data_IF_044399168706
#
_entry.id   IF_044399168706
#
_cell.length_a   1.000
_cell.length_b   1.000
_cell.length_c   1.000
_cell.angle_alpha   90.00
_cell.angle_beta   90.00
_cell.angle_gamma   90.00
#
_symmetry.space_group_name_H-M   'P 1'
#
loop_
_entity.id
_entity.type
_entity.pdbx_description
1 polymer ?
#
# COMPACT_ATOMS: atom_id res chain seq x y z
N UNK A 1 -9.11 -2.25 67.46
CA UNK A 1 -8.48 -2.76 66.59
C UNK A 1 -8.73 -4.23 66.16
N UNK A 2 -9.62 -4.72 66.64
CA UNK A 2 -10.01 -6.25 66.06
C UNK A 2 -10.85 -5.73 64.73
N UNK A 3 -11.73 -5.16 64.73
CA UNK A 3 -13.16 -4.34 63.50
C UNK A 3 -12.26 -3.75 62.70
N UNK A 4 -11.23 -2.99 62.96
CA UNK A 4 -10.23 -1.99 61.85
C UNK A 4 -9.48 -3.58 61.28
N UNK A 5 -8.55 -4.24 61.85
CA UNK A 5 -8.15 -5.65 60.75
C UNK A 5 -9.27 -6.07 59.87
N UNK A 6 -10.27 -6.30 60.14
CA UNK A 6 -11.39 -6.90 59.76
C UNK A 6 -11.94 -6.21 57.99
N UNK A 7 -12.23 -4.78 58.64
CA UNK A 7 -11.98 -3.87 57.21
C UNK A 7 -11.39 -4.01 56.16
N UNK A 8 -9.72 -3.88 56.75
CA UNK A 8 -8.41 -4.32 55.85
C UNK A 8 -8.67 -5.48 55.55
N UNK A 9 -8.95 -6.48 55.66
CA UNK A 9 -9.13 -7.79 55.06
C UNK A 9 -10.30 -7.83 53.96
N UNK A 10 -11.16 -7.58 54.27
CA UNK A 10 -12.14 -7.38 53.43
C UNK A 10 -11.81 -6.20 51.56
N UNK A 11 -11.53 -5.43 52.41
CA UNK A 11 -10.99 -4.68 50.98
C UNK A 11 -9.94 -4.87 50.33
N UNK A 12 -8.96 -5.66 51.04
CA UNK A 12 -7.75 -6.82 50.21
C UNK A 12 -8.54 -8.00 49.51
N UNK A 13 -9.36 -8.67 49.50
CA UNK A 13 -10.04 -9.26 49.26
C UNK A 13 -11.61 -8.68 47.59
N UNK A 14 -11.73 -7.41 47.85
CA UNK A 14 -11.98 -7.31 46.42
C UNK A 14 -11.20 -6.01 45.86
N UNK A 15 -9.69 -5.93 46.13
CA UNK A 15 -8.90 -5.75 45.64
C UNK A 15 -8.05 -6.73 44.75
N UNK A 16 -8.47 -8.39 45.17
CA UNK A 16 -7.78 -9.50 44.95
C UNK A 16 -9.00 -10.68 43.53
N UNK A 17 -9.79 -9.65 43.60
CA UNK A 17 -10.71 -10.54 42.01
C UNK A 17 -9.92 -9.76 40.88
N UNK A 18 -8.75 -9.85 40.43
CA UNK A 18 -8.03 -10.12 39.35
C UNK A 18 -8.86 -10.58 37.81
N UNK A 19 -8.45 -10.05 37.18
CA UNK A 19 -9.14 -10.08 35.60
C UNK A 19 -10.12 -11.53 35.68
N UNK A 20 -11.34 -11.54 36.09
CA UNK A 20 -11.89 -12.20 35.19
C UNK A 20 -11.79 -12.57 33.43
N UNK A 21 -11.43 -11.61 33.16
CA UNK A 21 -11.59 -11.31 31.30
C UNK A 21 -10.14 -12.21 30.87
N UNK A 22 -9.77 -13.36 31.27
CA UNK A 22 -8.61 -14.31 30.95
C UNK A 22 -9.38 -14.91 29.63
N UNK A 23 -8.36 -14.54 28.33
CA UNK A 23 -8.54 -15.49 27.30
C UNK A 23 -7.38 -16.00 26.91
N UNK A 24 -7.49 -17.37 27.05
CA UNK A 24 -6.42 -18.23 26.48
C UNK A 24 -6.02 -18.98 25.23
N UNK A 25 -5.01 -19.33 24.82
CA UNK A 25 -4.29 -19.03 23.72
C UNK A 25 -4.87 -20.25 22.82
N UNK A 26 -5.72 -21.13 23.68
CA UNK A 26 -5.91 -22.53 22.85
C UNK A 26 -7.35 -22.51 22.73
N UNK A 27 -7.96 -21.23 23.20
CA UNK A 27 -9.34 -20.89 22.78
C UNK A 27 -9.63 -19.90 21.52
N UNK A 28 -8.21 -19.46 20.65
CA UNK A 28 -8.25 -18.61 20.01
C UNK A 28 -7.14 -19.29 18.73
N UNK A 29 -7.52 -18.70 17.37
CA UNK A 29 -6.84 -19.45 16.37
C UNK A 29 -6.53 -17.92 15.92
N UNK A 30 -4.88 -17.78 15.13
CA UNK A 30 -4.53 -16.58 14.79
C UNK A 30 -5.18 -16.34 13.39
N UNK A 31 -5.17 -15.60 12.92
CA UNK A 31 -5.37 -14.72 11.57
C UNK A 31 -4.68 -13.59 10.86
N UNK A 32 -3.44 -14.76 9.80
CA UNK A 32 -2.70 -13.66 9.27
C UNK A 32 -2.85 -12.92 8.40
N UNK A 33 -4.11 -13.39 7.77
CA UNK A 33 -4.23 -13.42 6.07
C UNK A 33 -6.00 -13.35 6.46
N UNK A 34 -6.28 -11.97 5.92
CA UNK A 34 -7.63 -11.65 5.52
C UNK A 34 -8.11 -11.14 4.14
N UNK A 35 -9.30 -11.92 3.29
CA UNK A 35 -9.70 -11.18 2.42
C UNK A 35 -11.29 -10.17 2.52
N UNK A 36 -11.81 -9.60 1.88
CA UNK A 36 -13.19 -8.81 1.74
C UNK A 36 -13.34 -9.00 0.52
N UNK A 37 -14.79 -8.95 0.35
CA UNK A 37 -15.38 -8.39 -0.94
C UNK A 37 -16.67 -8.50 -0.73
N UNK A 38 -17.58 -8.23 -1.48
CA UNK A 38 -19.43 -7.63 -1.29
C UNK A 38 -19.17 -6.70 -1.80
N UNK A 39 -20.41 -6.29 -1.20
CA UNK A 39 -21.03 -4.70 -1.50
C UNK A 39 -21.64 -4.31 0.18
N UNK A 40 -22.03 -2.88 -0.08
CA UNK A 40 -22.16 -1.89 1.25
C UNK A 40 -23.67 -2.93 1.77
N UNK A 41 -23.61 -3.07 3.12
CA UNK A 41 -24.84 -4.27 3.54
C UNK A 41 -24.47 -5.37 3.13
N UNK A 42 -23.87 -5.89 2.14
CA UNK A 42 -23.46 -7.77 2.12
C UNK A 42 -22.12 -7.77 2.06
N UNK A 43 -21.29 -8.17 2.99
CA UNK A 43 -20.18 -8.18 3.17
C UNK A 43 -19.43 -10.04 3.58
N UNK A 44 -18.78 -10.33 2.53
CA UNK A 44 -18.33 -11.67 2.74
C UNK A 44 -16.77 -11.70 3.26
N UNK A 45 -16.19 -11.78 3.75
CA UNK A 45 -14.86 -12.02 4.16
C UNK A 45 -14.51 -13.48 4.83
N UNK A 46 -12.61 -13.85 4.08
CA UNK A 46 -12.71 -15.19 4.28
C UNK A 46 -11.16 -15.20 4.91
N UNK A 47 -10.85 -15.71 5.68
CA UNK A 47 -9.95 -15.69 6.83
C UNK A 47 -8.81 -16.86 6.59
N UNK A 48 -7.97 -16.53 6.58
CA UNK A 48 -6.73 -18.08 6.49
C UNK A 48 -6.66 -18.02 7.79
N UNK A 49 -6.15 -19.28 8.28
CA UNK A 49 -5.49 -19.58 9.79
C UNK A 49 -4.21 -20.60 9.46
N UNK A 50 -3.56 -21.10 10.37
CA UNK A 50 -3.17 -22.22 10.42
C UNK A 50 -3.34 -23.09 11.29
N UNK A 51 -3.11 -24.94 10.59
CA UNK A 51 -4.06 -25.36 11.72
C UNK A 51 -2.69 -26.73 12.05
N UNK A 52 -2.87 -27.28 13.20
CA UNK A 52 -2.02 -28.81 12.91
C UNK A 52 -2.50 -29.66 12.52
N UNK A 53 -1.85 -30.24 11.83
CA UNK A 53 -2.40 -31.73 11.93
C UNK A 53 -1.31 -32.91 11.09
N UNK A 54 -1.37 -33.79 12.00
CA UNK A 54 0.19 -34.61 11.91
C UNK A 54 1.37 -34.55 12.07
N UNK A 55 1.38 -33.33 12.99
CA UNK A 55 2.96 -32.69 12.81
C UNK A 55 3.41 -31.62 12.08
N UNK A 56 2.65 -31.55 11.01
CA UNK A 56 3.03 -30.65 9.89
C UNK A 56 1.78 -28.90 10.38
N UNK A 57 1.91 -28.04 9.90
CA UNK A 57 1.33 -26.90 9.37
C UNK A 57 0.70 -27.06 8.02
N UNK A 58 -0.38 -27.09 8.11
CA UNK A 58 -1.34 -26.62 7.15
C UNK A 58 -2.06 -25.84 7.59
N UNK A 59 -2.92 -25.39 6.50
CA UNK A 59 -3.69 -23.90 6.46
C UNK A 59 -5.09 -24.43 5.84
N UNK A 60 -5.95 -23.73 7.13
CA UNK A 60 -7.40 -23.87 6.58
C UNK A 60 -8.30 -22.52 6.57
N UNK A 61 -8.97 -22.02 5.59
CA UNK A 61 -9.73 -21.14 5.67
C UNK A 61 -11.56 -21.57 6.17
N UNK A 62 -11.68 -19.97 6.88
CA UNK A 62 -13.02 -19.92 7.24
C UNK A 62 -13.28 -18.87 6.46
N UNK A 63 -14.64 -18.77 6.01
CA UNK A 63 -15.45 -17.70 5.06
C UNK A 63 -16.78 -17.63 6.15
N UNK A 64 -17.14 -16.17 5.80
CA UNK A 64 -18.56 -15.68 6.63
C UNK A 64 -18.91 -14.76 5.80
N UNK A 65 -20.44 -14.28 6.36
CA UNK A 65 -21.25 -13.29 5.71
C UNK A 65 -21.91 -12.24 6.86
N UNK A 66 -22.10 -10.81 5.69
CA UNK A 66 -23.25 -10.66 7.16
C UNK A 66 -23.00 -9.38 6.61
N UNK A 67 -23.46 -8.03 7.16
CA UNK A 67 -24.06 -6.53 6.84
C UNK A 67 -22.44 -5.27 7.32
N UNK A 68 -21.60 -6.46 7.75
CA UNK A 68 -20.28 -5.69 8.25
C UNK A 68 -19.20 -6.64 8.01
N UNK A 69 -18.04 -6.27 8.09
CA UNK A 69 -16.52 -7.15 8.03
C UNK A 69 -16.68 -7.86 9.54
N UNK A 70 -17.44 -7.16 10.83
CA UNK A 70 -17.76 -7.42 12.26
C UNK A 70 -18.47 -8.73 11.95
N UNK A 71 -19.59 -8.80 11.63
CA UNK A 71 -20.77 -10.22 11.69
C UNK A 71 -19.84 -11.05 10.40
N UNK A 72 -19.37 -10.86 9.69
CA UNK A 72 -19.54 -11.66 8.63
C UNK A 72 -18.11 -12.61 9.60
N UNK A 73 -17.06 -11.84 10.33
CA UNK A 73 -16.30 -12.56 11.25
C UNK A 73 -17.01 -13.53 12.28
N UNK A 74 -17.96 -12.88 12.98
CA UNK A 74 -19.28 -13.67 13.60
C UNK A 74 -19.53 -14.99 13.04
N UNK A 75 -19.79 -14.87 11.77
CA UNK A 75 -20.84 -15.81 11.04
C UNK A 75 -19.10 -16.94 10.57
N UNK A 76 -18.55 -16.64 10.61
CA UNK A 76 -16.91 -17.52 10.04
C UNK A 76 -16.44 -17.99 11.63
N UNK A 77 -16.64 -17.03 12.60
CA UNK A 77 -16.71 -18.37 14.09
C UNK A 77 -17.85 -19.41 13.93
N UNK A 78 -18.41 -19.32 13.84
CA UNK A 78 -19.62 -20.85 13.76
C UNK A 78 -18.98 -21.87 12.91
N UNK A 79 -17.96 -21.71 12.11
CA UNK A 79 -17.08 -22.78 11.59
C UNK A 79 -15.99 -23.29 11.78
N UNK A 80 -15.32 -22.78 13.16
CA UNK A 80 -14.00 -22.86 13.64
C UNK A 80 -14.15 -23.81 15.08
N UNK A 81 -13.05 -24.35 15.40
CA UNK A 81 -13.21 -25.03 17.03
C UNK A 81 -12.83 -23.86 17.75
N UNK A 82 -11.75 -23.08 17.55
CA UNK A 82 -11.31 -21.89 18.32
C UNK A 82 -11.84 -20.48 17.93
N UNK A 83 -12.20 -19.19 18.49
CA UNK A 83 -12.55 -18.40 18.23
C UNK A 83 -11.09 -17.74 17.12
N UNK A 84 -11.56 -16.83 15.90
CA UNK A 84 -10.95 -16.36 14.75
C UNK A 84 -10.24 -15.28 15.78
N UNK A 85 -8.94 -14.90 15.46
CA UNK A 85 -8.46 -13.68 16.49
C UNK A 85 -7.04 -12.98 15.63
N UNK A 86 -7.64 -11.16 15.79
CA UNK A 86 -6.83 -10.67 14.59
C UNK A 86 -5.24 -9.68 15.04
N UNK A 87 -5.24 -10.35 16.07
CA UNK A 87 -3.92 -9.50 17.28
C UNK A 87 -2.64 -9.40 16.09
N UNK A 88 -2.86 -10.96 15.03
CA UNK A 88 -1.59 -10.67 14.17
C UNK A 88 -1.79 -10.95 12.81
N UNK A 89 -3.04 -10.22 12.60
CA UNK A 89 -3.40 -9.67 10.97
C UNK A 89 -2.40 -8.87 10.33
N UNK A 90 -1.77 -9.70 9.28
CA UNK A 90 -0.41 -8.84 8.69
C UNK A 90 -0.99 -8.03 7.53
N UNK A 91 -2.13 -9.08 6.65
CA UNK A 91 -2.63 -8.44 5.22
C UNK A 91 -4.13 -8.75 5.43
N UNK A 92 -4.58 -7.73 4.54
CA UNK A 92 -6.14 -7.52 4.50
C UNK A 92 -6.06 -7.05 2.67
N UNK A 93 -6.60 -8.32 2.01
CA UNK A 93 -7.09 -8.05 0.52
C UNK A 93 -8.13 -7.85 0.50
N UNK A 94 -8.40 -6.83 -0.51
CA UNK A 94 -10.12 -6.15 -0.71
C UNK A 94 -9.96 -6.21 -1.90
N UNK A 95 -11.60 -6.04 -2.77
CA UNK A 95 -11.57 -6.75 -3.81
C UNK A 95 -12.08 -5.39 -4.75
N UNK A 96 -11.56 -5.28 -5.45
CA UNK A 96 -11.13 -4.07 -6.42
C UNK A 96 -12.86 -3.33 -6.68
N UNK A 97 -13.97 -4.37 -6.53
CA UNK A 97 -15.09 -3.39 -6.38
C UNK A 97 -15.98 -3.39 -5.63
N UNK A 98 -15.63 -4.03 -4.18
CA UNK A 98 -15.95 -2.87 -3.28
C UNK A 98 -15.42 -1.98 -2.65
N UNK A 99 -14.09 -2.11 -3.49
CA UNK A 99 -13.46 -0.69 -2.94
C UNK A 99 -13.51 0.85 -3.91
N UNK A 100 -14.49 0.20 -4.74
CA UNK A 100 -14.92 1.54 -5.78
C UNK A 100 -16.56 2.20 -5.10
N UNK A 101 -16.96 1.16 -3.89
CA UNK A 101 -17.80 1.85 -2.88
C UNK A 101 -17.46 2.70 -1.63
N UNK A 102 -17.67 3.05 -0.60
CA UNK A 102 -17.04 3.52 0.85
C UNK A 102 -16.72 2.19 1.34
N UNK A 103 -15.56 1.99 1.02
CA UNK A 103 -15.06 1.12 2.17
C UNK A 103 -14.24 1.26 3.01
N UNK A 104 -14.40 2.00 3.61
CA UNK A 104 -14.08 2.58 5.28
C UNK A 104 -14.44 1.72 6.28
N UNK A 105 -15.67 1.92 6.39
CA UNK A 105 -16.42 0.60 7.26
C UNK A 105 -16.28 -0.65 7.39
N UNK A 106 -15.60 -1.07 6.14
CA UNK A 106 -15.22 -2.60 5.93
C UNK A 106 -13.97 -2.33 6.81
N UNK A 107 -13.26 -1.56 7.12
CA UNK A 107 -11.68 -1.49 7.77
C UNK A 107 -11.71 -1.05 9.06
N UNK A 108 -12.91 -0.36 9.48
CA UNK A 108 -13.41 0.54 10.67
C UNK A 108 -13.04 -0.58 11.97
N UNK A 109 -13.79 -2.01 11.94
CA UNK A 109 -13.50 -3.02 12.97
C UNK A 109 -12.07 -3.36 13.27
N UNK A 110 -11.12 -3.47 12.22
CA UNK A 110 -9.61 -3.06 12.53
C UNK A 110 -9.19 -2.70 12.91
N UNK A 111 -9.34 -0.89 12.70
CA UNK A 111 -8.62 -0.46 12.56
C UNK A 111 -9.24 0.48 14.82
N UNK A 112 -10.34 0.22 14.99
CA UNK A 112 -10.72 0.81 15.97
C UNK A 112 -11.22 -0.48 17.68
N UNK A 113 -10.04 -2.14 16.88
CA UNK A 113 -10.52 -2.67 18.19
C UNK A 113 -8.77 -2.74 18.31
N UNK A 114 -8.62 -2.60 19.85
CA UNK A 114 -7.48 -2.08 20.44
C UNK A 114 -6.39 -3.33 20.59
N UNK A 115 -6.74 -4.66 20.34
CA UNK A 115 -5.96 -5.71 20.50
C UNK A 115 -5.33 -5.83 18.54
N UNK A 116 -5.83 -5.04 17.68
CA UNK A 116 -5.81 -5.73 15.72
C UNK A 116 -4.05 -5.09 15.87
N UNK A 117 -3.82 -5.20 14.92
CA UNK A 117 -2.43 -4.69 14.69
C UNK A 117 -2.48 -3.07 13.11
N UNK A 118 -2.97 -2.21 13.78
CA UNK A 118 -2.83 -1.14 12.68
C UNK A 118 -1.95 -1.13 11.70
N UNK A 119 -0.64 -1.82 11.67
CA UNK A 119 0.27 -2.19 11.06
C UNK A 119 0.13 -3.14 9.91
N UNK A 120 -0.67 -4.21 9.95
CA UNK A 120 -1.13 -4.80 8.52
C UNK A 120 -1.22 -3.92 7.39
N UNK A 121 -0.60 -4.74 6.01
CA UNK A 121 -0.82 -4.11 4.92
C UNK A 121 -2.49 -4.14 4.60
N UNK A 122 -2.73 -3.64 3.55
CA UNK A 122 -3.88 -3.52 2.46
C UNK A 122 -3.21 -3.32 1.46
N UNK A 123 -4.28 -4.48 0.46
CA UNK A 123 -3.75 -4.22 -1.32
C UNK A 123 -5.49 -4.99 -1.66
N UNK A 124 -5.16 -3.87 -3.35
CA UNK A 124 -6.74 -4.12 -4.00
C UNK A 124 -6.77 -5.61 -4.58
N UNK A 125 -7.41 -6.10 -4.88
CA UNK A 125 -7.43 -7.39 -6.23
C UNK A 125 -8.50 -7.59 -7.07
N UNK A 126 -7.64 -7.94 -8.13
CA UNK A 126 -9.03 -7.78 -9.80
C UNK A 126 -9.84 -9.62 -9.43
N UNK A 127 -10.87 -9.59 -9.70
CA UNK A 127 -11.49 -10.90 -9.96
C UNK A 127 -12.01 -11.29 -8.66
N UNK A 128 -12.23 -12.94 -8.27
CA UNK A 128 -12.78 -13.49 -7.34
C UNK A 128 -11.69 -13.66 -6.44
N UNK A 129 -12.41 -13.02 -5.15
CA UNK A 129 -11.47 -13.19 -4.03
C UNK A 129 -11.15 -14.55 -3.94
N UNK A 130 -11.67 -15.64 -4.16
CA UNK A 130 -11.11 -17.32 -3.58
C UNK A 130 -9.78 -17.96 -4.39
N UNK A 131 -9.56 -17.26 -5.48
CA UNK A 131 -8.83 -17.31 -6.27
C UNK A 131 -7.74 -16.81 -5.90
N UNK A 132 -7.62 -16.28 -4.52
CA UNK A 132 -6.20 -15.37 -4.17
C UNK A 132 -6.14 -16.20 -2.60
N UNK A 133 -7.00 -17.06 -2.07
CA UNK A 133 -6.93 -17.73 -1.04
C UNK A 133 -6.53 -19.44 -1.89
N UNK A 134 -6.79 -19.92 -2.50
CA UNK A 134 -6.96 -21.09 -3.69
C UNK A 134 -6.23 -21.12 -4.85
N UNK A 135 -4.95 -20.33 -4.84
CA UNK A 135 -4.28 -19.84 -6.09
C UNK A 135 -4.12 -21.08 -7.22
N UNK A 136 -4.22 -20.63 -8.75
CA UNK A 136 -4.80 -21.82 -9.30
C UNK A 136 -2.69 -22.73 -9.53
N UNK A 137 -1.89 -21.35 -9.34
CA UNK A 137 -0.72 -22.04 -9.70
C UNK A 137 -0.18 -22.57 -8.37
N UNK A 138 1.07 -23.57 -9.09
CA UNK A 138 1.84 -23.83 -7.49
C UNK A 138 2.72 -23.22 -6.57
N UNK A 139 2.13 -22.48 -5.54
CA UNK A 139 2.99 -22.05 -4.73
C UNK A 139 3.92 -22.88 -3.65
N UNK A 140 4.83 -22.24 -3.63
CA UNK A 140 5.79 -22.94 -2.61
C UNK A 140 5.99 -22.50 -1.33
N UNK A 141 4.74 -21.95 -1.03
CA UNK A 141 4.64 -21.32 0.49
C UNK A 141 2.89 -21.14 0.68
N UNK A 142 2.55 -20.98 1.69
CA UNK A 142 0.79 -21.02 2.20
C UNK A 142 0.57 -19.75 1.62
N UNK A 143 -0.29 -19.41 0.99
CA UNK A 143 -0.85 -17.81 1.51
C UNK A 143 -0.57 -16.93 2.04
N UNK A 144 -0.97 -17.52 3.59
CA UNK A 144 -0.46 -16.53 4.93
C UNK A 144 0.35 -16.32 5.05
N UNK A 145 1.49 -17.06 4.43
CA UNK A 145 3.22 -16.36 4.16
C UNK A 145 3.39 -15.89 2.83
N UNK A 146 2.79 -16.10 1.89
CA UNK A 146 2.84 -15.03 0.78
C UNK A 146 3.09 -14.11 0.93
N UNK A 147 1.45 -13.56 1.10
CA UNK A 147 1.09 -12.22 0.51
C UNK A 147 1.82 -11.46 1.44
N UNK A 148 2.09 -11.94 2.76
CA UNK A 148 3.14 -10.71 3.91
C UNK A 148 4.60 -10.25 3.40
N UNK A 149 5.21 -11.43 2.77
CA UNK A 149 6.30 -11.42 1.98
C UNK A 149 6.67 -10.42 0.85
N UNK A 150 5.59 -11.20 -0.14
CA UNK A 150 4.95 -10.37 -1.31
C UNK A 150 5.36 -8.43 -0.99
N UNK A 151 4.07 -8.18 0.01
CA UNK A 151 3.88 -6.90 0.42
C UNK A 151 5.32 -5.92 0.83
N UNK A 152 6.06 -6.79 1.69
CA UNK A 152 7.26 -5.97 1.94
C UNK A 152 8.39 -5.87 1.09
N UNK A 153 8.12 -7.28 -0.13
CA UNK A 153 8.80 -6.88 -1.19
C UNK A 153 8.70 -5.57 -1.60
N UNK A 154 7.34 -5.32 -1.89
CA UNK A 154 6.79 -4.53 -3.08
C UNK A 154 7.32 -2.92 -2.34
N UNK A 155 6.91 -2.77 -0.94
CA UNK A 155 7.35 -1.79 -0.32
C UNK A 155 9.47 -1.81 -0.30
N UNK A 156 10.05 -2.38 -0.08
CA UNK A 156 11.27 -2.70 -0.24
C UNK A 156 11.80 -2.06 -1.31
N UNK A 157 11.24 -2.63 -2.73
CA UNK A 157 11.81 -2.12 -4.38
C UNK A 157 10.89 -1.14 -4.21
N UNK A 158 10.15 -0.11 -3.87
CA UNK A 158 9.37 0.99 -4.27
C UNK A 158 8.44 0.26 -5.19
N UNK A 159 7.74 -0.62 -5.58
CA UNK A 159 6.87 -0.99 -6.30
C UNK A 159 5.67 -0.38 -6.33
N UNK A 160 5.32 0.32 -5.44
CA UNK A 160 4.09 1.06 -4.68
C UNK A 160 4.38 1.50 -3.25
N UNK A 161 3.20 2.37 -2.77
CA UNK A 161 3.62 3.26 -1.98
C UNK A 161 3.24 2.29 -0.57
N UNK A 162 3.95 2.82 0.00
CA UNK A 162 3.88 1.18 1.63
C UNK A 162 2.84 1.94 2.42
N UNK A 163 1.64 1.55 2.50
CA UNK A 163 0.47 2.04 3.42
C UNK A 163 -0.18 0.73 4.34
N UNK A 164 0.35 0.99 5.52
CA UNK A 164 -0.43 0.23 6.34
C UNK A 164 -2.37 0.53 6.45
N UNK A 165 -2.31 -0.25 7.39
CA UNK A 165 -3.96 0.05 7.87
C UNK A 165 -3.92 1.53 8.20
N UNK A 166 -2.85 2.03 9.38
CA UNK A 166 -2.54 2.65 9.65
C UNK A 166 -3.04 3.83 8.69
N UNK A 167 -2.20 4.10 7.95
CA UNK A 167 -2.06 4.57 6.83
C UNK A 167 -2.69 5.09 5.82
N UNK A 168 -3.43 4.00 5.63
CA UNK A 168 -4.62 4.28 4.65
C UNK A 168 -5.55 4.92 5.32
N UNK A 169 -6.33 4.63 6.48
CA UNK A 169 -7.03 5.66 7.37
C UNK A 169 -6.87 6.66 7.56
N UNK A 170 -5.59 7.31 7.75
CA UNK A 170 -5.27 8.52 7.91
C UNK A 170 -5.31 9.05 6.70
N UNK A 171 -5.01 8.37 5.39
CA UNK A 171 -4.83 9.37 4.03
C UNK A 171 -6.39 9.51 3.51
N UNK A 172 -6.92 8.68 4.03
CA UNK A 172 -8.13 8.31 3.51
C UNK A 172 -9.27 9.44 3.94
N UNK A 173 -8.75 9.72 5.31
CA UNK A 173 -9.56 11.09 6.03
C UNK A 173 -8.91 12.45 6.13
N UNK A 174 -8.21 12.51 5.17
CA UNK A 174 -7.26 13.98 4.83
C UNK A 174 -7.59 14.52 3.50
N UNK A 175 -8.28 15.33 3.45
CA UNK A 175 -8.75 16.24 2.09
C UNK A 175 -7.82 16.58 1.32
N UNK A 176 -6.94 16.48 1.70
CA UNK A 176 -5.69 17.64 0.81
C UNK A 176 -4.84 16.47 0.35
N UNK A 177 -4.70 15.05 0.74
CA UNK A 177 -3.95 14.42 -0.26
C UNK A 177 -5.16 12.70 -0.45
N UNK A 178 -4.71 12.27 -1.62
CA UNK A 178 -5.65 10.74 -1.73
C UNK A 178 -4.56 9.51 -1.52
N UNK A 179 -5.79 8.42 -1.38
CA UNK A 179 -4.70 7.42 -0.83
C UNK A 179 -4.31 6.59 -2.34
N UNK A 180 -3.47 5.39 -2.27
CA UNK A 180 -2.79 4.42 -3.35
C UNK A 180 -2.97 3.33 -2.84
N UNK A 181 -3.08 1.96 -3.51
CA UNK A 181 -3.20 0.63 -2.80
C UNK A 181 -2.68 -0.27 -3.86
N UNK A 182 -1.54 -0.83 -3.76
CA UNK A 182 -1.06 -2.00 -4.48
C UNK A 182 -2.29 -2.38 -4.98
N UNK A 183 -1.99 -3.24 -6.02
CA UNK A 183 -3.44 -3.57 -6.84
C UNK A 183 -2.50 -5.00 -7.67
N UNK A 184 -3.28 -5.92 -7.11
CA UNK A 184 -2.83 -7.74 -7.30
C UNK A 184 -4.01 -7.89 -8.52
N UNK A 185 -2.79 -9.28 -9.18
CA UNK A 185 -3.53 -9.89 -10.25
C UNK A 185 -3.82 -11.35 -10.15
N UNK A 186 -4.43 -12.18 -10.51
CA UNK A 186 -3.44 -13.47 -10.65
C UNK A 186 -2.43 -13.11 -12.33
N UNK A 187 -1.37 -14.08 -12.21
CA UNK A 187 -0.84 -14.17 -13.45
C UNK A 187 -0.96 -14.94 -14.36
N UNK A 188 -1.38 -14.83 -15.58
CA UNK A 188 -2.28 -15.70 -16.06
C UNK A 188 -1.19 -17.06 -16.72
N UNK A 189 0.04 -17.03 -16.67
CA UNK A 189 0.79 -17.69 -16.90
C UNK A 189 1.32 -18.80 -16.09
N UNK A 190 1.33 -18.35 -14.96
CA UNK A 190 1.88 -18.98 -13.69
C UNK A 190 1.04 -19.50 -12.70
N UNK A 191 -0.15 -18.64 -12.89
CA UNK A 191 -1.19 -19.08 -12.17
C UNK A 191 -1.06 -18.13 -10.46
N UNK A 192 -0.42 -17.61 -10.60
CA UNK A 192 0.19 -17.30 -9.06
C UNK A 192 0.10 -15.53 -9.17
N UNK A 193 -0.57 -14.90 -8.19
CA UNK A 193 -0.92 -13.80 -8.15
C UNK A 193 0.69 -12.87 -7.94
N UNK A 194 0.24 -11.68 -8.74
CA UNK A 194 1.47 -10.70 -8.36
C UNK A 194 0.78 -9.58 -8.48
N UNK A 195 1.75 -8.13 -7.74
CA UNK A 195 1.59 -7.31 -7.87
C UNK A 195 1.74 -6.37 -9.30
N UNK A 196 0.48 -5.68 -9.65
CA UNK A 196 0.82 -5.41 -11.49
C UNK A 196 0.60 -3.37 -11.37
N UNK A 197 0.88 -2.95 -10.12
CA UNK A 197 1.03 -1.43 -10.09
C UNK A 197 -0.17 -0.95 -8.43
N UNK A 198 -0.79 0.13 -8.85
CA UNK A 198 -1.17 0.79 -7.54
C UNK A 198 -1.98 1.53 -8.31
N UNK A 199 -3.64 1.19 -7.44
CA UNK A 199 -4.99 1.74 -7.59
C UNK A 199 -5.11 2.88 -6.86
N UNK A 200 -5.34 3.93 -7.58
CA UNK A 200 -6.16 5.16 -7.07
C UNK A 200 -7.40 5.76 -6.90
N UNK A 201 -7.61 6.44 -5.84
CA UNK A 201 -8.83 6.59 -4.95
C UNK A 201 -8.56 7.96 -5.22
N UNK A 202 -10.10 8.85 -5.16
CA UNK A 202 -10.89 9.69 -4.92
C UNK A 202 -11.41 9.77 -3.30
N UNK A 203 -11.01 10.48 -2.53
CA UNK A 203 -11.65 10.48 -1.63
C UNK A 203 -11.67 8.93 -0.87
N UNK A 204 -12.98 8.28 -0.77
CA UNK A 204 -12.96 7.47 0.12
C UNK A 204 -13.13 6.07 -1.32
N UNK A 205 -13.16 6.22 -2.46
CA UNK A 205 -13.24 5.49 -3.43
C UNK A 205 -12.17 4.93 -4.20
N UNK A 206 -12.46 3.98 -4.93
CA UNK A 206 -11.15 3.66 -5.79
C UNK A 206 -11.77 4.03 -7.06
N UNK A 207 -10.78 4.61 -8.10
CA UNK A 207 -11.37 5.20 -9.16
C UNK A 207 -11.60 4.31 -10.61
N UNK A 208 -11.52 3.13 -10.18
CA UNK A 208 -11.23 2.17 -11.15
C UNK A 208 -10.32 2.48 -12.35
N UNK A 209 -9.17 3.37 -11.87
CA UNK A 209 -7.89 3.80 -12.60
C UNK A 209 -6.92 3.13 -11.90
N UNK A 210 -5.64 2.24 -12.68
CA UNK A 210 -4.21 2.09 -11.69
C UNK A 210 -3.15 2.69 -12.26
N UNK A 211 -2.18 2.68 -11.60
CA UNK A 211 -0.50 3.06 -12.50
C UNK A 211 -0.32 1.19 -12.35
N UNK A 212 0.45 1.19 -13.74
CA UNK A 212 1.08 0.16 -13.87
C UNK A 212 2.53 0.43 -13.09
N UNK A 213 3.19 -1.04 -13.04
CA UNK A 213 4.41 -0.97 -12.24
C UNK A 213 5.32 -0.05 -12.35
N UNK A 214 5.52 0.41 -13.23
CA UNK A 214 6.73 1.39 -14.08
C UNK A 214 6.32 2.62 -13.44
N UNK A 215 4.62 2.55 -13.24
CA UNK A 215 4.05 4.64 -13.18
C UNK A 215 3.99 4.48 -11.71
N UNK A 216 3.77 3.45 -11.07
CA UNK A 216 3.78 3.01 -9.36
C UNK A 216 5.82 3.52 -8.51
N UNK A 217 6.14 2.84 -9.17
CA UNK A 217 7.97 3.01 -8.70
C UNK A 217 8.14 5.08 -9.23
N UNK A 218 7.92 5.33 -9.74
CA UNK A 218 7.37 7.22 -10.37
C UNK A 218 6.84 7.74 -9.64
N UNK A 219 5.70 7.37 -9.14
CA UNK A 219 4.76 7.77 -7.95
C UNK A 219 5.67 7.39 -6.89
N UNK A 220 5.48 6.83 -6.21
CA UNK A 220 6.91 6.70 -4.93
C UNK A 220 7.95 7.71 -5.01
N UNK A 221 8.78 7.81 -6.21
CA UNK A 221 9.79 8.80 -6.06
C UNK A 221 9.14 9.92 -6.03
N UNK A 222 8.15 10.30 -6.69
CA UNK A 222 7.70 11.91 -6.95
C UNK A 222 6.86 12.14 -5.23
N UNK A 223 6.52 11.33 -5.07
CA UNK A 223 6.12 11.48 -3.33
C UNK A 223 7.26 11.79 -2.56
N UNK A 224 8.72 11.26 -3.07
CA UNK A 224 9.73 10.70 -1.83
C UNK A 224 9.08 10.25 -0.61
N UNK A 225 8.66 8.73 -1.11
CA UNK A 225 8.51 7.82 -0.31
C UNK A 225 9.15 6.55 -0.56
N UNK A 226 10.16 6.27 -0.90
CA UNK A 226 11.08 5.49 -2.09
C UNK A 226 11.47 4.42 -0.86
N UNK A 227 11.76 3.35 -0.62
CA UNK A 227 12.46 2.49 -0.04
C UNK A 227 14.01 2.34 -0.37
N UNK A 228 14.61 1.24 0.04
CA UNK A 228 15.89 0.41 -0.05
C UNK A 228 16.19 0.76 -2.00
N UNK A 229 15.30 0.52 -2.14
CA UNK A 229 15.28 0.28 -3.88
C UNK A 229 14.51 0.91 -4.80
N UNK A 230 14.61 2.10 -6.04
CA UNK A 230 13.46 2.64 -6.99
C UNK A 230 14.31 2.16 -8.01
N UNK A 231 14.59 0.72 -8.60
CA UNK A 231 15.17 0.42 -9.33
C UNK A 231 13.70 0.34 -11.03
N UNK A 232 14.50 0.80 -12.13
CA UNK A 232 13.95 1.16 -13.33
C UNK A 232 14.77 0.87 -14.34
N UNK A 233 14.00 0.09 -15.42
CA UNK A 233 15.39 -0.02 -16.49
C UNK A 233 14.24 0.58 -17.02
N UNK A 234 15.21 1.25 -18.50
CA UNK A 234 14.66 2.22 -19.75
C UNK A 234 15.26 1.41 -20.95
N UNK A 235 14.63 1.47 -21.49
CA UNK A 235 15.13 1.59 -23.19
C UNK A 235 15.54 2.35 -24.11
N UNK A 236 16.84 2.76 -24.57
CA UNK A 236 17.26 3.51 -25.45
C UNK A 236 17.58 3.02 -26.89
N UNK A 237 16.14 3.42 -27.11
CA UNK A 237 15.99 2.74 -29.27
C UNK A 237 17.16 3.94 -29.78
N UNK A 238 17.60 4.79 -30.07
CA UNK A 238 18.40 5.53 -30.75
C UNK A 238 19.92 4.90 -30.05
N UNK A 239 20.02 4.15 -29.21
CA UNK A 239 21.48 3.79 -28.95
C UNK A 239 21.65 2.16 -29.31
N UNK A 240 20.18 1.51 -29.77
CA UNK A 240 19.57 0.12 -29.21
C UNK A 240 20.44 -0.55 -28.06
N UNK A 241 19.93 0.01 -26.84
CA UNK A 241 20.47 -0.26 -25.29
C UNK A 241 19.74 0.05 -24.26
N UNK A 242 19.82 -0.60 -23.30
CA UNK A 242 18.98 -0.91 -22.23
C UNK A 242 19.89 0.03 -20.67
N UNK A 243 19.54 0.67 -20.32
CA UNK A 243 19.87 1.22 -19.12
C UNK A 243 19.22 0.74 -17.71
N UNK A 244 19.69 0.11 -16.89
CA UNK A 244 18.86 0.03 -15.60
C UNK A 244 19.62 0.95 -14.64
N UNK A 245 18.69 1.61 -14.11
CA UNK A 245 19.29 2.51 -13.09
C UNK A 245 18.27 2.65 -11.13
N UNK A 246 19.26 3.01 -10.40
CA UNK A 246 18.36 3.22 -9.27
C UNK A 246 18.18 4.03 -8.44
N UNK A 247 16.89 4.84 -8.19
CA UNK A 247 16.92 6.03 -7.82
C UNK A 247 17.64 6.02 -6.48
N UNK A 248 18.69 6.84 -5.96
CA UNK A 248 19.17 7.17 -4.75
C UNK A 248 18.75 7.98 -3.40
N UNK A 249 18.54 9.03 -4.56
CA UNK A 249 17.64 10.32 -3.89
C UNK A 249 16.73 11.36 -4.21
N UNK A 250 15.73 11.71 -3.89
CA UNK A 250 15.10 12.51 -4.36
C UNK A 250 14.74 13.83 -3.88
N UNK A 251 15.36 15.33 -4.16
CA UNK A 251 14.89 16.59 -3.42
C UNK A 251 13.92 17.17 -4.63
N UNK A 252 12.60 17.38 -3.84
CA UNK A 252 11.49 17.71 -4.38
C UNK A 252 11.31 19.56 -4.31
N UNK A 253 11.18 20.24 -5.32
CA UNK A 253 10.93 21.95 -4.60
C UNK A 253 9.73 22.07 -6.12
N UNK A 254 8.52 22.29 -4.88
CA UNK A 254 7.18 22.83 -5.80
C UNK A 254 7.16 24.06 -5.84
N UNK A 255 6.42 24.95 -6.65
CA UNK A 255 6.03 26.07 -6.93
C UNK A 255 4.61 26.26 -6.80
N UNK A 256 4.03 26.66 -6.31
CA UNK A 256 2.52 26.90 -6.34
C UNK A 256 2.33 28.04 -6.87
N UNK A 257 1.91 28.60 -8.27
CA UNK A 257 1.39 29.81 -8.83
C UNK A 257 -0.42 30.34 -7.65
N UNK A 258 -0.83 31.03 -8.59
CA UNK A 258 -2.38 31.24 -8.51
C UNK A 258 -3.02 30.48 -9.73
N UNK A 259 -2.80 29.77 -10.10
CA UNK A 259 -3.36 28.64 -11.00
C UNK A 259 -2.47 28.01 -11.49
N UNK A 260 -1.29 27.47 -11.22
CA UNK A 260 -0.42 26.48 -12.29
C UNK A 260 0.40 26.31 -10.68
N UNK A 261 1.32 24.85 -11.32
CA UNK A 261 2.05 24.64 -10.41
C UNK A 261 3.46 23.95 -10.90
N UNK A 262 4.69 24.59 -10.91
CA UNK A 262 6.14 23.70 -11.55
C UNK A 262 6.36 23.23 -9.98
N UNK A 263 6.58 21.58 -10.85
CA UNK A 263 6.93 20.94 -9.82
C UNK A 263 8.73 20.48 -10.00
N UNK A 264 9.68 20.81 -9.56
CA UNK A 264 10.88 20.16 -9.75
C UNK A 264 11.50 18.87 -9.13
N UNK A 265 12.00 18.12 -9.73
CA UNK A 265 12.85 16.76 -8.96
C UNK A 265 14.34 16.87 -9.44
N UNK A 266 14.99 16.95 -8.73
CA UNK A 266 15.96 16.75 -8.68
C UNK A 266 16.73 15.45 -8.09
N UNK A 267 17.62 14.14 -8.81
CA UNK A 267 16.98 12.88 -9.12
C UNK A 267 18.56 12.53 -8.57
N UNK A 268 19.22 12.17 -7.61
CA UNK A 268 20.64 11.40 -7.49
C UNK A 268 20.30 10.29 -8.07
N UNK A 269 21.15 9.75 -8.99
CA UNK A 269 20.67 8.16 -9.64
C UNK A 269 22.18 7.38 -9.94
N UNK A 270 22.48 5.77 -8.99
CA UNK A 270 23.13 4.68 -9.20
C UNK A 270 22.87 4.08 -10.98
N UNK A 271 23.94 4.34 -11.72
CA UNK A 271 23.73 3.59 -12.94
C UNK A 271 24.23 2.04 -12.52
N UNK A 272 22.97 1.05 -12.72
CA UNK A 272 23.55 -0.35 -12.38
C UNK A 272 23.71 -1.39 -13.82
N UNK A 273 23.47 -0.72 -14.61
CA UNK A 273 23.80 -1.73 -15.76
C UNK A 273 23.53 -1.20 -17.16
N UNK A 274 24.75 -0.85 -18.24
CA UNK A 274 24.45 0.30 -19.19
C UNK A 274 25.79 -0.73 -20.32
N UNK A 275 25.19 -1.19 -21.05
CA UNK A 275 25.97 -2.13 -21.94
C UNK A 275 27.12 -1.72 -22.93
N UNK A 276 26.84 -0.64 -23.18
CA UNK A 276 27.76 0.32 -23.79
C UNK A 276 29.66 1.03 -23.04
N UNK A 277 29.23 0.60 -21.54
CA UNK A 277 30.45 0.64 -20.23
C UNK A 277 31.56 1.82 -20.42
N UNK A 278 31.15 2.84 -21.43
CA UNK A 278 31.58 3.88 -21.88
C UNK A 278 31.50 5.31 -20.80
N UNK A 279 30.95 5.04 -19.64
CA UNK A 279 30.29 5.85 -18.20
C UNK A 279 32.21 6.79 -18.38
N UNK A 280 33.00 6.46 -18.39
CA UNK A 280 34.22 7.01 -18.22
C UNK A 280 34.46 7.97 -19.04
N UNK A 281 33.93 8.40 -20.28
CA UNK A 281 33.81 9.81 -21.22
C UNK A 281 33.11 10.93 -20.38
N UNK A 282 33.61 11.79 -20.45
CA UNK A 282 32.21 13.13 -19.90
C UNK A 282 31.24 13.16 -20.42
N UNK A 283 31.41 13.00 -22.02
CA UNK A 283 30.28 13.05 -22.73
C UNK A 283 29.10 12.04 -23.08
N UNK A 284 29.60 10.98 -22.99
CA UNK A 284 28.60 9.61 -22.73
C UNK A 284 27.34 10.09 -21.40
N UNK A 285 28.63 10.55 -20.60
CA UNK A 285 27.32 10.95 -19.35
C UNK A 285 26.89 11.97 -19.32
N UNK A 286 27.01 13.02 -19.87
CA UNK A 286 26.25 14.13 -20.39
C UNK A 286 24.82 13.86 -21.42
N UNK A 287 25.15 12.85 -22.73
CA UNK A 287 24.27 12.17 -23.08
C UNK A 287 23.40 11.16 -22.30
N UNK A 288 23.76 10.31 -21.48
CA UNK A 288 23.04 9.51 -20.84
C UNK A 288 22.24 10.36 -19.71
N UNK A 289 22.96 11.36 -18.70
CA UNK A 289 22.09 12.30 -18.05
C UNK A 289 20.74 13.15 -18.74
N UNK A 290 20.98 13.42 -19.86
CA UNK A 290 19.90 13.83 -20.63
C UNK A 290 18.42 13.23 -21.23
N UNK A 291 19.16 11.33 -21.59
CA UNK A 291 18.65 10.74 -21.60
C UNK A 291 17.61 10.53 -20.71
N UNK A 292 18.43 10.30 -19.52
CA UNK A 292 17.42 9.52 -18.44
C UNK A 292 16.46 11.07 -17.86
N UNK A 293 16.95 12.55 -17.68
CA UNK A 293 16.10 13.93 -17.52
C UNK A 293 15.13 13.57 -18.32
N UNK A 294 15.04 13.12 -19.88
CA UNK A 294 13.79 12.90 -20.26
C UNK A 294 12.98 11.92 -20.09
N UNK A 295 13.64 10.89 -20.08
CA UNK A 295 12.62 9.67 -19.93
C UNK A 295 12.06 9.77 -18.09
N UNK A 296 12.55 10.68 -17.41
CA UNK A 296 11.68 10.44 -16.13
C UNK A 296 10.74 11.33 -16.07
N UNK A 297 10.76 12.85 -16.91
CA UNK A 297 10.48 13.27 -17.17
C UNK A 297 9.17 12.92 -17.84
N UNK A 298 9.20 12.39 -18.90
CA UNK A 298 7.97 11.09 -19.58
C UNK A 298 7.00 10.78 -18.40
N UNK A 299 7.72 9.78 -17.83
CA UNK A 299 7.17 9.07 -16.62
C UNK A 299 6.65 10.05 -15.83
N UNK A 300 6.92 10.99 -15.22
CA UNK A 300 6.37 11.79 -14.15
C UNK A 300 5.38 12.55 -15.11
N UNK A 301 5.45 13.10 -15.70
CA UNK A 301 4.32 13.58 -16.77
C UNK A 301 3.07 12.67 -16.98
N UNK A 302 3.46 11.42 -16.93
CA UNK A 302 2.64 10.23 -17.63
C UNK A 302 1.93 10.08 -16.30
N UNK A 303 2.52 10.01 -14.56
CA UNK A 303 1.89 9.70 -13.62
C UNK A 303 0.50 10.86 -13.27
N UNK A 304 1.40 12.23 -13.58
CA UNK A 304 0.40 13.47 -13.28
C UNK A 304 -0.41 13.30 -13.60
N UNK A 305 -0.69 13.15 -15.53
CA UNK A 305 -2.21 12.82 -16.19
C UNK A 305 -2.86 12.15 -15.73
N UNK A 306 -2.35 10.75 -15.15
CA UNK A 306 -3.60 9.77 -14.45
C UNK A 306 -4.01 10.03 -13.68
N UNK A 307 -2.97 10.58 -12.76
CA UNK A 307 -3.55 10.63 -11.84
C UNK A 307 -4.56 12.34 -11.44
N UNK A 308 -4.46 12.69 -12.35
CA UNK A 308 -5.52 13.96 -12.48
C UNK A 308 -6.70 13.36 -13.27
N UNK A 309 -6.38 12.40 -14.71
CA UNK A 309 -7.47 11.75 -14.95
C UNK A 309 -8.77 10.93 -14.00
N UNK A 310 -8.24 10.51 -12.80
CA UNK A 310 -8.34 9.74 -11.61
C UNK A 310 -8.97 11.17 -10.94
N UNK A 311 -9.05 12.29 -10.73
CA UNK A 311 -9.03 13.10 -9.58
C UNK A 311 -8.72 13.03 -8.25
N UNK A 312 -7.26 12.00 -8.41
CA UNK A 312 -6.25 11.68 -7.30
C UNK A 312 -4.93 12.55 -6.86
N UNK A 313 -4.76 13.39 -6.05
CA UNK A 313 -3.65 13.65 -5.39
C UNK A 313 -3.13 12.99 -4.80
N UNK A 314 -2.18 11.53 -5.40
CA UNK A 314 -1.55 10.66 -4.71
C UNK A 314 -0.47 11.29 -3.98
N UNK A 315 0.40 12.39 -4.88
CA UNK A 315 1.55 12.89 -4.69
C UNK A 315 1.35 13.55 -3.45
N UNK A 316 0.12 14.54 -2.85
CA UNK A 316 0.40 15.70 -1.92
C UNK A 316 0.42 17.27 -2.17
N UNK A 317 0.10 17.17 -3.47
CA UNK A 317 0.33 19.03 -3.57
C UNK A 317 -1.05 19.42 -2.89
N UNK A 318 -2.19 19.03 -2.56
CA UNK A 318 -3.17 20.23 -1.91
C UNK A 318 -2.86 19.85 -0.65
N UNK A 319 -1.37 18.83 0.27
CA UNK A 319 -1.04 19.66 1.77
C UNK A 319 -0.23 20.73 1.74
N UNK A 320 0.80 20.72 -0.05
CA UNK A 320 1.17 22.39 0.37
C UNK A 320 0.04 23.59 -0.16
N UNK A 321 -0.84 23.09 -0.97
CA UNK A 321 -1.73 24.25 -1.06
C UNK A 321 -2.72 25.08 -0.44
N UNK A 322 -3.25 23.49 0.48
CA UNK A 322 -3.96 24.02 2.13
C UNK A 322 -3.34 24.70 2.79
N UNK A 323 -1.80 23.95 2.93
CA UNK A 323 -1.11 24.74 4.50
C UNK A 323 -0.63 26.79 3.61
N UNK A 324 -0.28 26.76 2.23
CA UNK A 324 0.27 27.93 2.10
C UNK A 324 -0.41 28.56 0.75
N UNK A 325 -1.48 28.36 0.52
CA UNK A 325 -2.54 28.99 -0.91
C UNK A 325 -3.54 28.64 -0.80
N UNK A 326 -4.54 29.24 0.11
CA UNK A 326 -5.95 29.52 0.69
C UNK A 326 -6.92 29.79 -0.59
N UNK A 327 -6.25 30.27 -1.35
CA UNK A 327 -7.10 30.86 -2.34
C UNK A 327 -7.63 29.85 -3.17
N UNK A 328 -6.01 29.13 -3.67
CA UNK A 328 -6.43 28.26 -4.39
C UNK A 328 -7.29 26.82 -4.10
N UNK A 329 -7.03 26.43 -2.58
CA UNK A 329 -7.69 25.62 -2.21
C UNK A 329 -9.04 26.22 -1.60
N UNK A 330 -9.55 26.98 -1.40
CA UNK A 330 -10.79 27.11 -1.31
C UNK A 330 -11.88 27.50 -3.01
N UNK A 331 -11.47 27.74 -3.53
CA UNK A 331 -11.70 27.61 -5.18
C UNK A 331 -12.92 26.67 -5.46
N UNK A 332 -12.36 25.35 -5.33
CA UNK A 332 -14.45 24.36 -5.00
C UNK A 332 -13.17 23.03 -4.43
N UNK A 333 -13.94 21.75 -4.53
CA UNK A 333 -13.24 20.60 -4.08
C UNK A 333 -11.97 20.03 -4.53
N UNK A 334 -11.08 20.17 -3.95
CA UNK A 334 -9.62 20.01 -4.29
C UNK A 334 -9.18 19.36 -5.27
N UNK A 335 -9.95 17.60 -5.32
CA UNK A 335 -9.53 16.70 -6.59
C UNK A 335 -10.48 17.45 -7.81
N UNK A 336 -11.57 18.31 -7.94
CA UNK A 336 -11.84 18.77 -9.14
C UNK A 336 -10.68 20.01 -9.51
N UNK A 337 -10.43 20.46 -8.24
CA UNK A 337 -9.17 21.77 -8.62
C UNK A 337 -7.88 21.19 -9.08
N UNK A 338 -7.41 20.23 -8.88
CA UNK A 338 -6.61 19.49 -8.81
C UNK A 338 -6.34 18.67 -10.25
N UNK A 339 -7.15 18.04 -10.67
CA UNK A 339 -7.88 17.39 -11.98
C UNK A 339 -7.37 18.75 -13.11
N UNK A 340 -8.09 19.71 -13.30
CA UNK A 340 -7.41 20.56 -14.02
C UNK A 340 -6.20 21.05 -13.84
N UNK A 341 -5.57 21.19 -12.51
CA UNK A 341 -4.92 22.47 -12.62
C UNK A 341 -3.19 22.38 -13.39
N UNK A 342 -2.90 22.82 -14.46
CA UNK A 342 -1.69 22.95 -15.09
C UNK A 342 -0.77 22.66 -14.43
N UNK A 343 0.05 21.84 -14.20
CA UNK A 343 1.26 20.73 -14.05
C UNK A 343 2.31 20.74 -14.60
N UNK A 344 3.59 21.68 -14.42
CA UNK A 344 5.10 21.68 -15.28
C UNK A 344 5.88 21.08 -14.75
N UNK A 345 6.43 19.11 -14.75
CA UNK A 345 7.26 19.28 -14.39
C UNK A 345 8.73 19.02 -15.27
N UNK A 346 9.67 19.44 -13.85
CA UNK A 346 10.80 19.50 -14.04
C UNK A 346 11.78 18.01 -13.82
N UNK A 347 12.76 17.77 -14.35
CA UNK A 347 13.77 16.55 -13.64
C UNK A 347 15.22 17.12 -14.61
N UNK A 348 15.84 16.92 -13.05
CA UNK A 348 17.28 17.44 -13.47
C UNK A 348 17.96 16.07 -12.50
N UNK A 349 18.80 15.28 -13.36
CA UNK A 349 19.35 13.75 -12.86
C UNK A 349 20.97 14.36 -12.99
N UNK A 350 21.43 13.61 -11.47
CA UNK A 350 22.97 13.56 -11.29
C UNK A 350 23.05 12.63 -10.91
N UNK A 351 24.09 11.88 -12.16
CA UNK A 351 24.44 10.39 -11.90
C UNK A 351 25.50 10.34 -10.78
N UNK A 352 25.63 9.23 -10.02
CA UNK A 352 26.33 8.95 -8.75
C UNK A 352 27.22 7.42 -9.30
N UNK A 353 28.38 7.86 -9.53
CA UNK A 353 29.57 6.40 -9.87
C UNK A 353 28.85 5.48 -8.87
N UNK A 354 28.50 4.66 -8.47
CA UNK A 354 28.67 3.71 -8.03
C UNK A 354 28.87 2.48 -8.36
N UNK A 355 30.08 1.97 -8.25
CA UNK A 355 31.07 0.41 -8.50
C UNK A 355 29.98 -0.32 -9.44
N UNK A 356 30.38 0.61 -11.09
CA UNK A 356 30.91 -0.73 -12.24
C UNK A 356 32.08 -0.55 -12.29
N UNK A 357 32.61 -1.61 -11.38
CA UNK A 357 33.96 -2.14 -12.06
C UNK A 357 33.65 -2.36 -13.60
N UNK A 358 34.88 -1.45 -14.21
CA UNK A 358 35.03 -1.65 -15.78
C UNK A 358 35.91 -3.24 -15.42
#
# INVERSE_FOLDING_TARGET
>A
MRFQKGIIIVILTLLLSGCWDETQYKDLTIVPFIGIEGEEGEITAMFAFPTFQNGKIEYSTSQGKGVSTRAARSDANNQTMEALDMAHLEVILMSADLAKTDFAPSLDMFFRTPRNRITSYIALVEGEMATYFNPPGKMKSDVSYFYPELLRTVVLYSYGANFTLQDAMKTMFDPAIDLSLPYLRINEETGIPKVVGSGLFSKQRYTGITLSSSESISAVIMANQMNKYARMTFEWEKKNTQITVNVMRVKKKWNIGLDNITASYHLDVSIEEYAPHNLHEKKNREEVAAFLETTFKEHFDAVIKKTQEAESDILGFGRKVRAFHQDLWNKDDWQKTYADLPIEVEVNVRMKLTNITE
#
